data_IF_646799700041
#
_entry.id   IF_646799700041
#
_cell.length_a   1.000
_cell.length_b   1.000
_cell.length_c   1.000
_cell.angle_alpha   90.00
_cell.angle_beta   90.00
_cell.angle_gamma   90.00
#
_symmetry.space_group_name_H-M   'P 1'
#
loop_
_entity.id
_entity.type
_entity.pdbx_description
1 polymer ?
#
# COMPACT_ATOMS: atom_id res chain seq x y z
N UNK A 1 -3.01 -28.83 -32.70
CA UNK A 1 -2.55 -29.06 -31.23
C UNK A 1 -3.49 -28.16 -29.91
N UNK A 2 -4.65 -28.76 -29.60
CA UNK A 2 -5.22 -27.98 -28.69
C UNK A 2 -4.34 -28.41 -27.23
N UNK A 3 -4.01 -26.85 -27.04
CA UNK A 3 -3.29 -26.49 -25.92
C UNK A 3 -4.08 -27.29 -24.52
N UNK A 4 -3.76 -28.05 -23.80
CA UNK A 4 -4.51 -28.25 -22.68
C UNK A 4 -4.84 -27.25 -22.03
N UNK A 5 -6.06 -26.97 -20.83
CA UNK A 5 -6.22 -25.51 -20.27
C UNK A 5 -4.82 -26.24 -18.85
N UNK A 6 -4.17 -24.77 -18.81
CA UNK A 6 -2.97 -24.19 -17.74
C UNK A 6 -3.46 -24.98 -16.15
N UNK A 7 -4.60 -24.72 -16.01
CA UNK A 7 -4.87 -25.22 -14.78
C UNK A 7 -5.52 -26.49 -15.21
N UNK A 8 -5.69 -27.63 -13.78
CA UNK A 8 -6.25 -28.68 -13.60
C UNK A 8 -7.71 -28.06 -12.56
N UNK A 9 -8.30 -28.49 -13.21
CA UNK A 9 -9.52 -28.02 -12.59
C UNK A 9 -9.18 -28.01 -11.13
N UNK A 10 -9.93 -26.51 -10.57
CA UNK A 10 -9.34 -26.53 -9.46
C UNK A 10 -10.28 -27.34 -7.98
N UNK A 11 -10.00 -27.88 -7.31
CA UNK A 11 -10.85 -28.72 -6.33
C UNK A 11 -11.03 -27.45 -6.02
N UNK A 12 -12.63 -27.50 -5.72
CA UNK A 12 -13.81 -26.60 -5.43
C UNK A 12 -12.99 -25.91 -4.32
N UNK A 13 -12.79 -25.05 -4.57
CA UNK A 13 -12.55 -24.10 -3.39
C UNK A 13 -13.45 -23.86 -2.22
N UNK A 14 -13.94 -24.49 -1.19
CA UNK A 14 -14.69 -24.15 -0.33
C UNK A 14 -14.43 -23.03 0.56
N UNK A 15 -15.37 -22.26 0.29
CA UNK A 15 -15.24 -20.54 0.82
C UNK A 15 -15.31 -21.07 2.64
N UNK A 16 -14.31 -20.27 2.87
CA UNK A 16 -14.22 -20.23 4.43
C UNK A 16 -14.63 -18.79 5.22
N UNK A 17 -15.77 -18.82 5.19
CA UNK A 17 -16.33 -17.40 5.81
C UNK A 17 -16.14 -16.80 7.48
N UNK A 18 -15.70 -17.65 8.08
CA UNK A 18 -15.42 -17.59 9.36
C UNK A 18 -13.96 -16.96 9.73
N UNK A 19 -12.99 -17.12 8.25
CA UNK A 19 -11.96 -15.93 7.98
C UNK A 19 -12.48 -14.54 8.33
N UNK A 20 -13.56 -13.87 7.85
CA UNK A 20 -13.59 -12.62 7.62
C UNK A 20 -13.73 -11.91 9.28
N UNK A 21 -14.17 -12.61 10.24
CA UNK A 21 -13.94 -11.66 11.70
C UNK A 21 -12.56 -11.63 11.68
N UNK A 22 -11.48 -12.15 11.10
CA UNK A 22 -10.17 -11.46 11.76
C UNK A 22 -9.92 -10.42 10.73
N UNK A 23 -11.02 -9.72 10.12
CA UNK A 23 -10.65 -8.72 9.01
C UNK A 23 -10.96 -7.66 9.65
N UNK A 24 -10.01 -6.51 10.14
CA UNK A 24 -10.31 -5.69 10.83
C UNK A 24 -10.27 -5.47 12.59
N UNK A 25 -10.52 -4.63 13.29
CA UNK A 25 -10.54 -4.81 14.50
C UNK A 25 -9.11 -4.52 14.80
N UNK A 26 -8.26 -3.86 14.22
CA UNK A 26 -6.63 -3.55 14.32
C UNK A 26 -6.44 -2.78 15.52
N UNK A 27 -5.07 -3.05 16.61
CA UNK A 27 -4.77 -1.87 17.69
C UNK A 27 -4.46 -0.79 17.19
N UNK A 28 -4.90 0.27 17.72
CA UNK A 28 -4.54 1.55 17.60
C UNK A 28 -3.35 2.20 18.44
N UNK A 29 -2.03 2.04 18.05
CA UNK A 29 -0.49 2.48 19.49
C UNK A 29 -0.41 3.95 18.84
N UNK A 30 -0.31 4.05 20.61
CA UNK A 30 0.50 5.31 20.63
C UNK A 30 2.43 5.27 20.38
N UNK A 31 2.58 5.93 19.44
CA UNK A 31 4.31 5.89 19.19
C UNK A 31 4.89 7.02 19.61
N UNK A 32 5.53 7.18 20.39
CA UNK A 32 6.93 8.49 20.52
C UNK A 32 8.25 8.05 19.99
N UNK A 33 8.49 7.15 19.24
CA UNK A 33 9.61 7.23 18.27
C UNK A 33 9.97 8.82 18.05
N UNK A 34 11.31 9.14 17.76
CA UNK A 34 11.60 10.12 17.58
C UNK A 34 11.10 11.81 18.04
N UNK A 35 10.38 11.59 19.19
CA UNK A 35 9.29 12.94 19.63
C UNK A 35 10.33 12.94 21.11
N UNK A 36 10.12 14.10 21.91
CA UNK A 36 10.61 14.76 23.08
C UNK A 36 9.85 13.53 23.96
N UNK A 37 10.46 13.34 25.15
CA UNK A 37 10.42 12.41 26.15
C UNK A 37 9.24 12.71 26.57
N UNK A 38 8.42 14.23 27.02
CA UNK A 38 7.31 14.32 27.20
C UNK A 38 6.20 14.50 26.14
N UNK A 39 6.90 14.68 24.78
CA UNK A 39 5.60 14.31 23.65
C UNK A 39 4.27 13.14 24.18
N UNK A 40 3.26 13.84 23.71
CA UNK A 40 2.37 12.81 23.71
C UNK A 40 2.64 12.25 22.48
N UNK A 41 2.85 11.77 21.50
CA UNK A 41 3.31 11.12 20.50
C UNK A 41 2.18 11.21 19.33
N UNK A 42 2.35 10.45 18.14
CA UNK A 42 1.42 9.97 16.66
C UNK A 42 0.64 8.72 17.63
N UNK A 43 -0.61 8.28 16.74
CA UNK A 43 -1.37 7.40 16.74
C UNK A 43 -1.06 6.58 15.61
N UNK A 44 -0.74 5.09 15.88
CA UNK A 44 -0.61 4.41 14.34
C UNK A 44 -1.71 2.88 14.26
N UNK A 45 -2.32 3.27 13.13
CA UNK A 45 -3.69 1.75 13.35
C UNK A 45 -2.50 0.73 12.74
N UNK A 46 -2.58 -0.55 13.27
CA UNK A 46 -1.98 -0.96 13.23
C UNK A 46 -2.41 -2.53 12.13
N UNK A 47 -2.49 -2.42 11.06
CA UNK A 47 -3.21 -3.11 9.79
C UNK A 47 -2.17 -3.98 9.43
N UNK A 48 -0.85 -4.01 10.05
CA UNK A 48 0.18 -4.71 10.22
C UNK A 48 0.07 -5.97 11.30
N UNK A 49 -0.84 -6.38 12.15
CA UNK A 49 -1.40 -6.99 12.58
C UNK A 49 -2.42 -8.06 12.11
N UNK A 50 -3.23 -6.99 11.25
CA UNK A 50 -4.55 -8.20 10.90
C UNK A 50 -4.08 -8.52 9.82
N UNK A 51 -5.11 -10.01 9.46
CA UNK A 51 -4.87 -10.94 8.73
C UNK A 51 -4.69 -10.36 7.07
N UNK A 52 -3.74 -10.77 7.44
CA UNK A 52 -3.49 -10.14 5.28
C UNK A 52 -2.98 -8.57 5.10
N UNK A 53 -3.01 -7.82 6.06
CA UNK A 53 -2.56 -6.46 6.77
C UNK A 53 -3.48 -5.61 5.59
N UNK A 54 -3.20 -4.52 5.59
CA UNK A 54 -4.37 -3.22 5.03
C UNK A 54 -4.91 -3.84 3.91
N UNK A 55 -4.20 -4.51 2.84
CA UNK A 55 -4.86 -4.72 1.60
C UNK A 55 -5.84 -6.26 1.53
N UNK A 56 -5.71 -6.61 2.76
CA UNK A 56 -6.87 -7.22 2.55
C UNK A 56 -8.63 -6.72 2.91
N UNK A 57 -8.72 -6.14 3.76
CA UNK A 57 -9.83 -5.07 3.21
C UNK A 57 -10.26 -4.44 1.49
N UNK A 58 -9.35 -3.97 0.78
CA UNK A 58 -9.46 -3.78 -0.17
C UNK A 58 -9.57 -5.10 -1.37
N UNK A 59 -9.26 -6.06 -0.80
CA UNK A 59 -8.83 -7.24 -1.33
C UNK A 59 -10.66 -8.26 -1.21
N UNK A 60 -11.05 -7.79 -0.32
CA UNK A 60 -12.56 -8.56 0.34
C UNK A 60 -13.31 -7.52 -0.40
N UNK A 61 -13.64 -6.41 0.06
CA UNK A 61 -14.33 -5.47 -1.14
C UNK A 61 -14.26 -5.46 -2.36
N UNK A 62 -13.31 -5.57 -2.97
CA UNK A 62 -13.44 -5.24 -4.42
C UNK A 62 -13.61 -7.30 -4.88
N UNK A 63 -13.57 -8.18 -4.25
CA UNK A 63 -14.63 -9.41 -4.66
C UNK A 63 -15.76 -9.68 -4.08
N UNK A 64 -16.27 -8.93 -3.09
CA UNK A 64 -17.88 -9.19 -2.45
C UNK A 64 -18.47 -8.01 -3.72
N UNK A 65 -17.53 -6.61 -3.85
CA UNK A 65 -18.50 -6.32 -4.42
C UNK A 65 -18.70 -6.75 -6.37
N UNK A 66 -17.60 -7.34 -6.61
CA UNK A 66 -18.21 -7.90 -7.99
C UNK A 66 -18.75 -9.32 -7.86
N UNK A 67 -18.76 -9.81 -6.62
CA UNK A 67 -19.83 -10.65 -6.43
C UNK A 67 -21.37 -10.33 -6.63
N UNK A 68 -21.64 -9.20 -5.76
CA UNK A 68 -22.87 -8.66 -6.11
C UNK A 68 -23.15 -8.14 -6.73
N UNK A 69 -22.81 -7.77 -8.23
CA UNK A 69 -22.94 -7.50 -9.55
C UNK A 69 -22.97 -8.69 -10.88
N UNK A 70 -22.60 -9.71 -9.86
CA UNK A 70 -22.28 -11.36 -10.95
C UNK A 70 -21.27 -10.78 -11.75
N UNK A 71 -20.62 -10.15 -11.67
CA UNK A 71 -18.70 -10.21 -12.15
C UNK A 71 -17.86 -11.26 -11.38
N UNK A 72 -18.14 -11.80 -10.83
CA UNK A 72 -17.12 -12.24 -10.20
C UNK A 72 -18.33 -13.90 -9.81
N UNK A 73 -18.59 -15.27 -10.55
CA UNK A 73 -19.52 -16.26 -10.65
C UNK A 73 -18.59 -17.10 -9.38
N UNK A 74 -19.68 -17.57 -8.20
CA UNK A 74 -19.16 -19.05 -7.67
C UNK A 74 -17.88 -20.01 -7.95
N UNK A 75 -17.30 -19.97 -7.21
CA UNK A 75 -15.52 -20.53 -7.77
C UNK A 75 -15.15 -20.38 -8.43
N UNK A 76 -15.46 -18.73 -9.50
CA UNK A 76 -14.45 -18.70 -10.77
C UNK A 76 -12.95 -17.94 -10.10
N UNK A 77 -12.22 -18.09 -11.04
CA UNK A 77 -10.65 -17.82 -10.49
C UNK A 77 -10.40 -16.57 -10.46
N UNK A 78 -10.13 -16.10 -9.60
CA UNK A 78 -9.26 -14.60 -9.62
C UNK A 78 -7.88 -14.19 -9.97
N UNK A 79 -7.76 -13.35 -10.68
CA UNK A 79 -5.99 -12.93 -11.57
C UNK A 79 -5.97 -11.57 -11.05
N UNK A 80 -4.92 -11.13 -10.77
CA UNK A 80 -4.44 -9.92 -10.32
C UNK A 80 -2.77 -9.77 -10.44
N UNK A 81 -2.56 -9.02 -10.86
CA UNK A 81 -1.03 -8.42 -11.01
C UNK A 81 -0.52 -7.52 -9.50
N UNK A 82 0.64 -8.18 -8.77
CA UNK A 82 0.53 -7.70 -7.51
C UNK A 82 2.50 -8.08 -7.52
N UNK A 83 3.01 -6.75 -7.16
CA UNK A 83 4.08 -7.01 -5.98
C UNK A 83 4.81 -7.24 -4.93
N UNK A 84 3.25 -7.50 -4.08
CA UNK A 84 3.68 -8.29 -3.08
C UNK A 84 2.07 -7.96 -1.75
N UNK A 85 1.94 -7.11 -1.31
CA UNK A 85 1.21 -7.02 -0.08
C UNK A 85 -0.53 -7.44 -0.70
N UNK A 86 -0.63 -7.25 -1.50
CA UNK A 86 -2.23 -6.92 -2.04
C UNK A 86 -2.50 -8.71 -2.52
N UNK A 87 -1.56 -9.36 -2.99
CA UNK A 87 -1.57 -10.79 -3.42
C UNK A 87 -2.01 -11.39 -1.89
N UNK A 88 -1.26 -11.33 -0.70
CA UNK A 88 -1.56 -11.74 0.80
C UNK A 88 -2.67 -11.39 0.86
N UNK A 89 -3.50 -9.91 0.44
CA UNK A 89 -4.89 -9.97 0.77
C UNK A 89 -5.73 -10.40 -0.46
N UNK A 90 -5.08 -11.05 -1.71
CA UNK A 90 -6.51 -11.82 -2.31
C UNK A 90 -6.19 -12.83 -1.86
N UNK A 91 -5.34 -13.85 -1.20
CA UNK A 91 -5.22 -15.14 -0.87
C UNK A 91 -6.01 -15.38 0.13
N UNK A 92 -6.16 -14.42 1.00
CA UNK A 92 -6.85 -14.41 2.30
C UNK A 92 -8.91 -14.22 1.58
N UNK A 93 -8.86 -13.24 0.80
CA UNK A 93 -10.08 -13.40 0.21
C UNK A 93 -10.55 -14.41 -0.47
N UNK A 94 -9.71 -14.81 -1.36
CA UNK A 94 -10.20 -15.77 -1.98
C UNK A 94 -10.56 -16.68 -1.25
N UNK A 95 -9.68 -17.48 0.17
CA UNK A 95 -10.06 -18.58 1.10
C UNK A 95 -11.62 -18.20 1.67
N UNK A 96 -11.61 -16.84 2.06
CA UNK A 96 -13.05 -16.63 2.65
C UNK A 96 -14.26 -16.20 1.89
N UNK A 97 -14.20 -16.40 0.73
CA UNK A 97 -14.91 -16.45 -0.63
C UNK A 97 -15.45 -17.46 -1.20
N UNK A 98 -14.36 -18.07 -1.25
CA UNK A 98 -14.46 -18.86 -1.85
C UNK A 98 -13.77 -19.10 -3.90
N UNK A 99 -12.83 -18.78 -3.97
CA UNK A 99 -12.24 -18.24 -4.89
C UNK A 99 -10.66 -18.61 -5.19
N UNK A 100 -10.36 -19.34 -6.53
CA UNK A 100 -8.76 -19.59 -6.47
C UNK A 100 -8.13 -18.11 -7.17
N UNK A 101 -6.85 -18.02 -6.52
CA UNK A 101 -6.25 -16.83 -7.15
C UNK A 101 -4.93 -17.32 -7.68
N UNK A 102 -5.34 -16.47 -8.76
CA UNK A 102 -3.66 -16.58 -9.23
C UNK A 102 -2.78 -15.23 -9.38
N UNK A 103 -1.60 -14.95 -9.07
CA UNK A 103 -0.98 -13.72 -8.93
C UNK A 103 0.39 -14.01 -10.03
N UNK A 104 0.02 -12.42 -10.71
CA UNK A 104 1.31 -12.14 -11.65
C UNK A 104 2.48 -11.10 -11.31
N UNK A 105 3.53 -12.40 -10.42
CA UNK A 105 4.71 -11.32 -10.11
C UNK A 105 5.13 -11.01 -10.84
N UNK A 106 6.86 -10.44 -10.23
CA UNK A 106 8.03 -10.74 -11.03
C UNK A 106 9.06 -11.07 -10.43
N UNK A 107 10.33 -11.37 -10.93
CA UNK A 107 11.52 -12.08 -10.22
C UNK A 107 11.91 -11.23 -9.26
N UNK A 108 11.67 -9.96 -9.09
CA UNK A 108 12.47 -9.09 -7.90
C UNK A 108 11.42 -9.39 -6.45
N UNK A 109 10.02 -10.17 -6.72
CA UNK A 109 9.35 -10.62 -5.62
C UNK A 109 10.02 -11.12 -4.73
N UNK A 110 10.53 -10.65 -3.39
CA UNK A 110 11.51 -11.41 -2.46
C UNK A 110 10.74 -12.96 -2.25
N UNK A 111 11.78 -13.95 -2.25
CA UNK A 111 11.66 -15.28 -2.29
C UNK A 111 11.14 -15.87 -0.80
N UNK A 112 11.03 -15.03 0.55
CA UNK A 112 9.76 -15.30 1.33
C UNK A 112 8.22 -14.51 1.16
N UNK A 113 8.07 -14.27 0.41
CA UNK A 113 6.91 -13.19 -0.15
C UNK A 113 6.37 -14.42 -1.08
N UNK A 114 7.37 -15.04 -2.39
CA UNK A 114 6.53 -16.01 -2.92
C UNK A 114 6.45 -17.56 -2.38
N UNK A 115 7.28 -17.80 -1.16
CA UNK A 115 6.85 -18.91 0.05
C UNK A 115 5.79 -18.56 0.67
N UNK A 116 5.44 -17.24 1.34
CA UNK A 116 3.86 -17.13 1.41
C UNK A 116 3.03 -17.06 0.83
N UNK A 117 2.70 -16.63 -0.36
CA UNK A 117 1.99 -16.98 -1.14
C UNK A 117 1.51 -17.74 -1.53
N UNK A 118 2.45 -19.00 -1.76
CA UNK A 118 2.23 -20.26 -2.17
C UNK A 118 1.66 -20.92 -0.80
N UNK A 119 2.23 -20.89 -0.01
CA UNK A 119 1.63 -21.15 1.42
C UNK A 119 0.10 -21.20 1.75
N UNK A 120 0.05 -19.80 0.93
CA UNK A 120 -1.74 -19.28 1.32
C UNK A 120 -2.51 -19.84 0.05
N UNK A 121 -2.45 -20.81 -0.91
CA UNK A 121 -2.86 -21.70 -1.81
C UNK A 121 -2.41 -20.70 -3.14
N UNK A 122 -2.16 -19.67 -2.90
CA UNK A 122 -2.19 -18.85 -4.35
C UNK A 122 -1.17 -19.10 -5.27
N UNK A 123 -1.58 -19.21 -6.61
CA UNK A 123 -0.84 -19.96 -7.63
C UNK A 123 -0.07 -18.31 -8.41
N UNK A 124 1.07 -18.58 -8.82
CA UNK A 124 1.88 -17.33 -8.96
C UNK A 124 2.57 -17.67 -10.45
N UNK A 125 2.76 -16.79 -11.24
CA UNK A 125 2.85 -16.51 -12.56
C UNK A 125 3.66 -15.32 -12.54
N UNK A 126 5.12 -15.49 -12.71
CA UNK A 126 6.00 -14.84 -12.53
C UNK A 126 6.87 -14.45 -14.19
N UNK A 127 7.06 -12.79 -14.50
CA UNK A 127 7.72 -12.61 -15.33
C UNK A 127 9.04 -12.51 -14.55
N UNK A 128 9.96 -12.52 -16.20
CA UNK A 128 11.45 -12.81 -16.03
C UNK A 128 11.86 -11.34 -16.01
N UNK A 129 11.51 -10.62 -17.31
CA UNK A 129 11.56 -9.32 -17.75
C UNK A 129 10.96 -8.25 -17.67
N UNK A 130 11.50 -7.13 -16.83
CA UNK A 130 10.79 -5.90 -17.16
C UNK A 130 10.49 -5.85 -18.72
N UNK A 131 9.47 -4.88 -18.92
CA UNK A 131 9.34 -4.72 -20.15
C UNK A 131 10.17 -3.22 -21.10
N UNK A 132 9.92 -3.28 -22.50
CA UNK A 132 11.53 -1.77 -22.86
C UNK A 132 10.20 -0.48 -22.12
N UNK A 133 9.42 -0.75 -22.20
CA UNK A 133 8.64 0.77 -21.82
C UNK A 133 7.64 0.26 -20.45
N UNK A 134 7.89 0.96 -19.61
CA UNK A 134 7.01 0.87 -18.34
C UNK A 134 7.50 -0.29 -17.37
N UNK A 135 8.44 -0.69 -17.66
CA UNK A 135 9.41 -1.90 -17.13
C UNK A 135 8.66 -3.04 -16.16
N UNK A 136 8.93 -3.23 -15.39
CA UNK A 136 8.34 -4.16 -14.16
C UNK A 136 6.52 -4.59 -14.41
N UNK A 137 6.09 -3.26 -13.89
CA UNK A 137 4.46 -3.28 -14.11
C UNK A 137 4.02 -3.49 -15.36
N UNK A 138 4.55 -2.96 -16.57
CA UNK A 138 3.77 -3.15 -17.97
C UNK A 138 4.23 -4.99 -17.96
N UNK A 139 4.98 -5.65 -17.85
CA UNK A 139 5.15 -6.33 -18.48
C UNK A 139 4.20 -7.89 -17.33
N UNK A 140 4.33 -7.14 -16.12
CA UNK A 140 3.16 -7.94 -15.30
C UNK A 140 1.85 -7.86 -15.92
N UNK A 141 1.23 -6.47 -16.32
CA UNK A 141 -0.10 -6.56 -17.17
C UNK A 141 0.12 -7.05 -18.11
N UNK A 142 0.55 -7.25 -19.16
CA UNK A 142 1.07 -7.73 -20.24
C UNK A 142 0.76 -9.45 -20.06
N UNK A 143 1.11 -10.14 -18.76
CA UNK A 143 0.99 -11.77 -18.78
C UNK A 143 -0.22 -11.64 -17.61
N UNK A 144 -0.41 -10.32 -17.29
CA UNK A 144 -2.08 -10.58 -16.53
C UNK A 144 -2.97 -10.90 -17.95
N UNK A 145 -3.06 -10.00 -18.46
CA UNK A 145 -3.66 -9.97 -19.59
C UNK A 145 -3.37 -11.63 -20.85
N UNK A 146 -2.84 -11.99 -20.41
CA UNK A 146 -2.35 -13.36 -21.28
C UNK A 146 -3.09 -14.44 -20.68
N UNK A 147 -2.73 -14.73 -19.11
CA UNK A 147 -3.37 -15.42 -17.82
C UNK A 147 -4.63 -15.19 -18.41
N UNK A 148 -5.62 -14.46 -18.35
CA UNK A 148 -6.98 -13.90 -18.23
C UNK A 148 -7.71 -14.49 -19.32
N UNK A 149 -6.99 -14.33 -20.87
CA UNK A 149 -7.50 -14.75 -21.98
C UNK A 149 -7.52 -16.63 -22.17
N UNK A 150 -6.00 -17.31 -21.44
CA UNK A 150 -6.15 -18.23 -20.97
C UNK A 150 -7.09 -19.04 -19.80
N UNK A 151 -7.66 -18.34 -19.24
CA UNK A 151 -8.62 -18.40 -18.17
C UNK A 151 -10.18 -17.89 -18.45
N UNK A 152 -10.80 -18.19 -19.17
CA UNK A 152 -12.55 -18.22 -19.50
C UNK A 152 -12.58 -18.42 -17.85
N UNK A 153 -13.66 -16.70 -18.07
CA UNK A 153 -14.43 -16.47 -16.37
C UNK A 153 -13.62 -16.17 -15.22
N UNK A 154 -12.44 -15.76 -15.54
CA UNK A 154 -11.36 -15.16 -14.90
C UNK A 154 -11.89 -13.81 -14.07
N UNK A 155 -11.58 -13.65 -13.26
CA UNK A 155 -11.69 -12.00 -12.27
C UNK A 155 -10.95 -11.18 -12.64
N UNK A 156 -10.68 -9.94 -12.75
CA UNK A 156 -9.38 -9.11 -13.04
C UNK A 156 -9.96 -8.38 -11.67
N UNK A 157 -9.57 -7.92 -10.45
CA UNK A 157 -9.47 -7.37 -9.30
C UNK A 157 -9.22 -5.18 -9.85
N UNK A 158 -8.40 -5.41 -10.15
CA UNK A 158 -7.95 -3.61 -11.11
C UNK A 158 -7.69 -3.02 -9.64
N UNK A 159 -7.03 -3.07 -9.16
CA UNK A 159 -6.56 -2.46 -7.39
C UNK A 159 -6.40 -1.15 -7.66
N UNK A 160 -5.49 -0.53 -9.35
CA UNK A 160 -5.40 0.93 -9.55
C UNK A 160 -6.72 1.36 -9.68
N UNK A 161 -7.57 1.15 -10.22
CA UNK A 161 -9.12 1.28 -10.87
C UNK A 161 -10.28 1.38 -10.21
N UNK A 162 -10.20 -0.14 -9.86
CA UNK A 162 -11.67 -0.64 -8.86
C UNK A 162 -12.19 0.24 -7.93
N UNK A 163 -12.98 1.08 -7.50
CA UNK A 163 -13.57 1.76 -6.88
C UNK A 163 -13.65 1.27 -5.83
N UNK A 164 -14.24 -0.17 -5.57
CA UNK A 164 -14.56 -1.00 -4.33
C UNK A 164 -12.89 -0.71 -3.39
N UNK A 165 -11.59 -0.68 -3.79
CA UNK A 165 -10.57 -0.46 -3.31
C UNK A 165 -11.25 0.70 -2.23
N UNK A 166 -11.30 1.22 -2.96
CA UNK A 166 -11.62 2.73 -1.58
C UNK A 166 -12.99 2.06 -0.59
N UNK A 167 -13.76 1.66 -1.12
CA UNK A 167 -14.62 1.13 0.09
C UNK A 167 -14.73 0.30 0.68
N UNK A 168 -13.67 -0.32 0.71
CA UNK A 168 -13.23 -1.48 1.68
C UNK A 168 -12.33 -0.94 2.75
N UNK A 169 -12.33 0.79 2.78
CA UNK A 169 -11.31 1.45 4.31
C UNK A 169 -12.52 1.57 5.15
N UNK A 170 -13.85 1.79 4.77
CA UNK A 170 -14.84 2.46 5.67
C UNK A 170 -15.10 2.23 6.97
N UNK A 171 -14.67 0.70 6.52
CA UNK A 171 -14.69 0.00 7.89
C UNK A 171 -13.62 0.37 8.85
N UNK A 172 -12.18 0.52 8.53
CA UNK A 172 -11.29 1.26 8.97
C UNK A 172 -11.66 2.96 9.51
N UNK A 173 -12.12 3.58 8.62
CA UNK A 173 -12.60 4.78 8.67
C UNK A 173 -13.88 4.80 9.98
N UNK A 174 -14.65 3.80 10.09
CA UNK A 174 -15.17 3.83 11.22
C UNK A 174 -14.22 3.18 12.44
N UNK A 175 -13.77 2.31 12.60
CA UNK A 175 -12.55 2.01 13.72
C UNK A 175 -11.80 2.81 13.90
N UNK A 176 -11.38 3.52 13.42
CA UNK A 176 -10.32 5.13 14.44
C UNK A 176 -11.54 5.99 14.32
N UNK A 177 -12.60 6.68 14.31
CA UNK A 177 -13.84 7.30 15.04
C UNK A 177 -14.44 6.77 16.24
N UNK A 178 -14.21 5.27 16.46
CA UNK A 178 -14.59 4.48 17.53
C UNK A 178 -13.41 4.32 18.52
N UNK A 179 -12.10 4.49 17.91
CA UNK A 179 -11.08 4.67 19.15
C UNK A 179 -10.27 6.32 19.46
N UNK A 180 -10.49 6.93 18.77
CA UNK A 180 -9.67 8.55 18.78
C UNK A 180 -11.41 8.91 18.91
N UNK A 181 -11.35 10.17 19.74
CA UNK A 181 -12.41 11.14 20.32
C UNK A 181 -12.20 12.57 19.92
N UNK A 182 -10.98 11.86 18.58
CA UNK A 182 -10.14 13.87 17.77
C UNK A 182 -9.41 13.23 17.02
N UNK A 183 -9.67 13.71 15.73
CA UNK A 183 -8.24 14.12 15.00
C UNK A 183 -8.06 14.95 14.38
N UNK A 184 -6.66 15.72 14.23
CA UNK A 184 -6.27 16.83 13.14
C UNK A 184 -5.40 16.37 12.12
N UNK A 185 -4.94 15.40 12.16
CA UNK A 185 -4.04 14.95 10.52
C UNK A 185 -4.24 13.95 10.73
N UNK A 186 -4.32 13.06 9.47
CA UNK A 186 -4.13 11.76 8.98
C UNK A 186 -3.17 12.07 8.33
N UNK A 187 -2.19 10.94 8.34
CA UNK A 187 -0.77 10.83 7.47
C UNK A 187 -1.11 9.25 6.91
N UNK A 188 -1.07 9.26 5.32
CA UNK A 188 -1.76 8.07 4.57
C UNK A 188 -0.27 7.65 3.57
N UNK A 189 0.40 6.61 3.43
CA UNK A 189 1.06 6.51 2.63
C UNK A 189 0.15 6.53 1.02
N UNK A 190 0.59 6.68 -0.14
CA UNK A 190 -0.15 6.48 -1.02
C UNK A 190 0.65 5.77 -2.37
N UNK A 191 0.01 4.87 -2.86
CA UNK A 191 -0.03 3.63 -3.52
C UNK A 191 -0.78 4.05 -4.58
N UNK A 192 -1.92 3.05 -4.48
CA UNK A 192 -2.77 2.81 -5.27
C UNK A 192 -3.46 4.15 -5.17
N UNK A 193 -4.01 4.50 -4.10
CA UNK A 193 -5.09 5.31 -3.28
C UNK A 193 -5.93 4.88 -2.75
N UNK A 194 -6.14 4.06 -3.05
CA UNK A 194 -7.88 3.65 -2.05
C UNK A 194 -7.67 3.64 -0.59
N UNK A 195 -6.67 3.10 0.19
CA UNK A 195 -7.10 3.65 1.72
C UNK A 195 -7.25 5.15 1.89
N UNK A 196 -6.49 6.26 1.08
CA UNK A 196 -7.10 7.25 1.38
C UNK A 196 -7.55 7.98 1.40
N UNK A 197 -8.36 7.60 -0.12
CA UNK A 197 -9.94 7.96 -0.75
C UNK A 197 -10.41 7.71 0.39
N UNK A 198 -10.79 5.83 0.30
CA UNK A 198 -11.67 5.48 1.50
C UNK A 198 -11.98 5.87 2.99
N UNK A 199 -10.87 6.92 3.33
CA UNK A 199 -10.55 7.17 4.33
C UNK A 199 -10.57 8.90 4.63
N UNK A 200 -10.26 9.66 3.51
CA UNK A 200 -10.78 10.63 3.96
C UNK A 200 -12.12 11.71 3.66
N UNK A 201 -12.77 11.31 3.04
CA UNK A 201 -14.13 11.76 3.13
C UNK A 201 -14.83 11.60 4.32
N UNK A 202 -15.05 10.10 4.42
CA UNK A 202 -16.04 9.52 5.85
C UNK A 202 -15.06 10.77 6.91
N UNK A 203 -13.79 10.31 7.43
CA UNK A 203 -13.45 11.15 8.37
C UNK A 203 -13.65 12.78 8.50
N UNK A 204 -13.54 13.44 7.31
CA UNK A 204 -13.87 14.59 7.19
C UNK A 204 -15.15 14.79 7.53
N UNK A 205 -16.07 14.01 6.91
CA UNK A 205 -17.65 14.38 7.42
C UNK A 205 -17.73 14.37 9.40
N UNK A 206 -16.85 13.53 9.73
CA UNK A 206 -16.69 13.25 11.10
C UNK A 206 -15.97 13.95 12.39
N UNK A 207 -14.88 14.65 11.51
CA UNK A 207 -14.18 15.66 11.93
C UNK A 207 -13.48 16.48 10.55
N UNK A 208 -14.26 17.97 10.67
CA UNK A 208 -14.53 18.66 9.49
C UNK A 208 -13.08 19.52 9.10
N UNK A 209 -12.31 19.84 9.78
CA UNK A 209 -10.98 20.46 9.94
C UNK A 209 -9.67 19.37 10.07
N UNK A 210 -9.87 17.57 9.41
CA UNK A 210 -8.95 17.04 9.40
C UNK A 210 -8.04 17.56 8.04
N UNK A 211 -7.09 17.62 8.58
CA UNK A 211 -5.62 17.45 7.74
C UNK A 211 -5.61 16.31 6.97
N UNK A 212 -5.03 16.04 5.58
CA UNK A 212 -4.62 14.80 5.32
C UNK A 212 -3.35 14.85 4.37
N UNK A 213 -2.05 14.61 4.76
CA UNK A 213 -1.03 14.43 4.26
C UNK A 213 -1.02 13.08 3.74
N UNK A 214 -0.95 13.14 1.75
CA UNK A 214 -0.19 12.21 1.29
C UNK A 214 1.14 12.33 1.78
N UNK A 215 1.55 10.53 1.60
CA UNK A 215 3.42 10.61 1.48
C UNK A 215 3.86 9.53 0.81
N UNK A 216 4.46 9.67 -0.17
CA UNK A 216 4.95 9.40 -1.72
C UNK A 216 6.18 8.58 -1.64
N UNK A 217 6.84 8.25 -2.74
CA UNK A 217 8.66 7.82 -2.24
C UNK A 217 9.37 8.80 -3.22
N UNK A 218 10.05 9.12 -3.53
CA UNK A 218 10.68 9.45 -3.97
C UNK A 218 10.88 8.79 -5.61
N UNK A 219 10.52 9.46 -7.05
CA UNK A 219 10.61 8.54 -8.35
C UNK A 219 9.03 8.24 -8.74
N UNK A 220 8.29 8.36 -7.79
CA UNK A 220 7.32 8.32 -7.73
C UNK A 220 6.26 9.63 -8.60
N UNK A 221 5.12 8.88 -9.90
CA UNK A 221 4.67 9.85 -10.61
C UNK A 221 3.52 10.30 -10.17
N UNK A 222 2.65 10.44 -8.60
CA UNK A 222 1.40 10.13 -8.42
C UNK A 222 1.61 11.91 -8.12
N UNK A 223 2.52 12.42 -7.18
CA UNK A 223 1.96 13.55 -7.17
C UNK A 223 3.06 14.55 -7.96
N UNK A 224 3.31 14.49 -9.72
CA UNK A 224 3.66 15.44 -10.35
C UNK A 224 5.41 15.50 -10.42
N UNK A 225 5.95 14.73 -9.47
CA UNK A 225 7.27 14.12 -9.90
C UNK A 225 7.80 13.02 -10.94
N UNK A 226 9.12 13.11 -11.77
CA UNK A 226 8.81 11.92 -12.70
C UNK A 226 9.35 10.80 -11.80
N UNK A 227 8.68 10.19 -13.49
CA UNK A 227 8.79 9.05 -12.75
C UNK A 227 10.56 8.05 -12.90
N UNK A 228 10.70 7.42 -11.86
CA UNK A 228 11.92 6.77 -11.82
C UNK A 228 12.17 5.63 -11.45
N UNK A 229 13.35 4.75 -11.12
CA UNK A 229 13.51 3.38 -10.77
C UNK A 229 13.14 3.47 -9.21
N UNK A 230 12.70 2.87 -8.42
CA UNK A 230 12.22 2.46 -7.07
C UNK A 230 12.73 1.85 -6.14
N UNK A 231 13.61 1.58 -5.26
CA UNK A 231 13.85 0.53 -4.27
C UNK A 231 12.51 0.26 -3.17
N UNK A 232 11.48 0.95 -3.36
CA UNK A 232 10.69 1.08 -2.40
C UNK A 232 9.35 0.81 -2.95
N UNK A 233 8.72 -1.07 -2.60
CA UNK A 233 7.63 -1.48 -3.53
C UNK A 233 6.42 -1.21 -2.90
N UNK A 234 5.06 -1.07 -2.95
CA UNK A 234 3.98 -0.72 -2.47
C UNK A 234 3.43 0.76 -1.75
N UNK A 235 4.82 1.48 -1.99
CA UNK A 235 4.85 2.77 -1.72
C UNK A 235 5.15 3.59 -3.22
N UNK A 236 4.45 4.65 -3.49
CA UNK A 236 4.53 5.50 -4.88
C UNK A 236 4.15 4.72 -6.44
N UNK A 237 3.93 4.91 -7.07
CA UNK A 237 3.63 4.46 -8.53
C UNK A 237 5.01 5.16 -9.85
N UNK A 238 4.62 4.83 -11.06
CA UNK A 238 4.96 5.00 -12.20
C UNK A 238 4.03 5.65 -13.04
N UNK A 239 2.66 5.13 -12.54
CA UNK A 239 1.57 5.61 -13.16
C UNK A 239 0.75 6.49 -12.10
N UNK A 240 -0.57 7.18 -12.91
CA UNK A 240 -1.58 7.92 -11.83
C UNK A 240 -2.68 7.15 -12.09
N UNK A 241 -2.65 6.52 -10.32
CA UNK A 241 -3.54 5.29 -10.72
C UNK A 241 -5.74 6.20 -10.36
N UNK A 242 -5.99 5.33 -10.82
CA UNK A 242 -7.43 6.36 -10.94
C UNK A 242 -8.42 6.18 -9.50
N UNK A 243 -7.82 5.66 -8.54
CA UNK A 243 -8.19 5.89 -7.26
C UNK A 243 -7.78 6.69 -5.77
N UNK A 244 -6.74 7.57 -6.39
CA UNK A 244 -5.98 8.92 -6.24
C UNK A 244 -7.09 10.09 -5.94
N UNK A 245 -7.57 10.17 -4.79
CA UNK A 245 -8.37 11.26 -4.87
C UNK A 245 -7.74 12.49 -4.25
N UNK A 246 -6.89 12.89 -5.78
CA UNK A 246 -5.71 14.50 -5.30
C UNK A 246 -6.66 15.94 -3.92
N UNK A 247 -7.58 15.62 -5.04
CA UNK A 247 -8.24 17.10 -3.43
C UNK A 247 -8.46 16.73 -2.35
N UNK A 248 -8.04 15.24 -2.07
CA UNK A 248 -8.31 14.77 -0.36
C UNK A 248 -7.15 15.22 0.02
N UNK A 249 -6.37 15.97 -0.79
CA UNK A 249 -4.38 15.70 0.04
C UNK A 249 -4.52 17.13 0.61
N UNK A 250 -4.18 18.04 1.52
CA UNK A 250 -4.03 19.24 1.77
C UNK A 250 -2.62 19.80 1.57
N UNK A 251 -1.34 18.80 1.86
CA UNK A 251 -0.11 18.62 1.22
C UNK A 251 0.02 16.99 0.85
N UNK A 252 1.75 17.36 0.72
CA UNK A 252 2.39 16.08 0.02
C UNK A 252 3.90 15.76 0.56
N UNK A 253 4.09 14.68 0.80
CA UNK A 253 5.69 14.49 1.29
C UNK A 253 6.13 13.38 0.21
N UNK A 254 7.34 13.48 -0.12
CA UNK A 254 8.59 12.42 -0.99
C UNK A 254 9.20 12.12 0.08
N UNK A 255 9.64 10.60 0.02
CA UNK A 255 10.49 10.10 1.51
C UNK A 255 11.10 9.15 0.63
N UNK A 256 12.62 9.29 0.73
CA UNK A 256 13.71 8.55 0.16
C UNK A 256 14.16 7.06 0.93
N UNK A 257 14.41 5.77 0.08
CA UNK A 257 14.09 4.58 1.13
C UNK A 257 15.66 4.72 1.71
N UNK A 258 16.52 5.95 1.97
CA UNK A 258 17.34 5.78 3.46
C UNK A 258 16.45 6.18 4.53
N UNK A 259 15.57 7.17 4.64
CA UNK A 259 15.07 7.72 5.30
C UNK A 259 13.42 6.51 5.96
N UNK A 260 13.38 5.95 5.16
CA UNK A 260 12.73 5.26 5.28
C UNK A 260 12.89 3.67 6.05
N UNK A 261 13.94 3.36 5.96
CA UNK A 261 14.72 2.05 6.54
C UNK A 261 14.75 2.41 7.67
N UNK A 262 15.52 4.09 7.63
CA UNK A 262 16.33 4.16 9.22
C UNK A 262 14.87 4.66 10.39
N UNK A 263 13.74 5.10 9.93
CA UNK A 263 12.40 5.11 10.62
C UNK A 263 12.27 3.88 10.87
N UNK A 264 11.94 2.54 9.72
CA UNK A 264 11.57 1.54 10.43
C UNK A 264 12.54 1.04 11.81
N UNK A 265 13.61 0.90 11.43
CA UNK A 265 14.15 0.26 12.35
C UNK A 265 14.44 0.72 13.48
N UNK A 266 14.80 2.08 13.43
CA UNK A 266 14.21 3.05 15.00
C UNK A 266 12.96 2.52 15.60
N UNK A 267 11.71 2.43 14.94
CA UNK A 267 10.36 1.62 15.01
C UNK A 267 10.68 0.49 15.95
N UNK A 268 11.10 -0.38 15.33
CA UNK A 268 11.60 -2.00 15.59
C UNK A 268 11.94 -1.98 17.35
N UNK A 269 13.09 -0.59 17.26
CA UNK A 269 13.95 -0.97 18.20
C UNK A 269 13.57 -0.11 19.91
N UNK A 270 12.58 0.92 19.30
CA UNK A 270 12.20 1.72 20.16
C UNK A 270 10.44 1.62 20.70
N UNK A 271 9.55 0.84 19.53
CA UNK A 271 8.45 0.98 20.01
C UNK A 271 7.96 -0.80 19.86
N UNK A 272 8.82 -1.29 19.22
CA UNK A 272 8.58 -3.24 18.57
C UNK A 272 7.33 -3.34 18.13
N UNK A 273 7.70 -2.00 16.57
CA UNK A 273 6.82 -2.16 15.71
C UNK A 273 7.20 -2.75 14.71
N UNK A 274 7.19 -3.46 13.73
CA UNK A 274 7.99 -3.13 12.51
C UNK A 274 6.91 -3.69 11.38
N UNK A 275 7.62 -3.19 10.49
CA UNK A 275 7.18 -3.23 8.98
C UNK A 275 7.78 -2.48 7.92
N UNK A 276 7.38 -2.26 6.49
CA UNK A 276 7.61 -2.01 5.57
C UNK A 276 8.23 -0.86 4.93
N UNK A 277 8.66 -0.26 4.03
CA UNK A 277 8.88 1.00 3.39
C UNK A 277 7.78 2.11 3.68
N UNK A 278 6.70 1.38 3.20
CA UNK A 278 5.40 2.63 3.87
C UNK A 278 5.01 2.82 5.42
N UNK A 279 5.88 2.52 6.24
CA UNK A 279 5.39 2.36 7.81
C UNK A 279 6.49 3.25 8.28
N UNK A 280 8.07 3.21 7.82
CA UNK A 280 8.94 4.07 7.99
C UNK A 280 8.82 5.78 7.79
N UNK A 281 8.25 5.53 6.30
CA UNK A 281 7.77 6.99 5.41
C UNK A 281 6.54 6.98 6.22
N UNK A 282 5.39 6.79 6.78
CA UNK A 282 4.55 7.50 7.12
C UNK A 282 5.34 7.80 8.51
N UNK A 283 5.38 7.09 9.14
CA UNK A 283 6.26 7.30 10.61
C UNK A 283 7.23 8.50 10.43
N UNK A 284 8.09 8.74 9.75
CA UNK A 284 8.65 9.78 9.68
C UNK A 284 7.84 10.89 9.80
N UNK A 285 6.82 11.38 8.52
CA UNK A 285 5.96 12.45 8.90
C UNK A 285 5.29 12.37 9.96
N UNK A 286 4.78 11.34 10.21
CA UNK A 286 3.55 11.44 11.47
C UNK A 286 4.39 12.34 12.74
N UNK A 287 5.61 11.81 12.93
CA UNK A 287 6.71 11.93 14.17
C UNK A 287 6.49 13.39 13.71
N UNK A 288 6.93 14.52 12.15
CA UNK A 288 7.31 15.50 12.38
C UNK A 288 5.92 16.27 12.22
N UNK A 289 4.80 15.80 11.89
CA UNK A 289 3.80 16.80 11.60
C UNK A 289 3.19 16.90 13.34
N UNK A 290 3.48 16.20 13.97
CA UNK A 290 3.18 15.94 15.63
C UNK A 290 4.44 16.93 16.50
N UNK A 291 5.60 16.84 15.76
CA UNK A 291 6.90 17.83 16.19
C UNK A 291 6.28 19.39 16.24
N UNK A 292 5.70 19.52 14.79
CA UNK A 292 6.00 21.11 13.83
C UNK A 292 3.75 21.92 14.43
N UNK A 293 3.55 20.68 14.91
CA UNK A 293 2.27 21.17 15.41
C UNK A 293 1.48 20.43 16.95
N UNK A 294 2.00 21.34 17.89
CA UNK A 294 2.05 21.45 19.10
C UNK A 294 0.55 21.22 19.61
N UNK A 295 -0.20 20.17 20.52
CA UNK A 295 -1.04 20.09 20.70
C UNK A 295 -2.12 18.99 19.27
N UNK A 296 -2.07 19.00 18.17
CA UNK A 296 -2.62 18.71 17.08
C UNK A 296 -3.17 16.87 17.39
N UNK A 297 -4.02 16.17 17.33
CA UNK A 297 -4.27 14.67 17.24
C UNK A 297 -3.21 14.13 15.92
N UNK A 298 -2.37 13.26 15.99
CA UNK A 298 -1.88 12.74 14.51
C UNK A 298 -2.17 11.33 14.54
N UNK A 299 -2.63 10.45 13.26
CA UNK A 299 -2.53 9.16 13.05
C UNK A 299 -2.13 9.04 11.58
N UNK A 300 -1.51 7.57 11.79
CA UNK A 300 -1.34 7.09 10.57
C UNK A 300 -1.49 5.44 10.43
N UNK A 301 -1.14 4.85 9.65
CA UNK A 301 -1.47 3.23 9.01
C UNK A 301 -0.16 2.83 8.93
N UNK A 302 -0.11 1.78 9.76
CA UNK A 302 0.83 0.98 9.59
C UNK A 302 0.22 -0.54 8.93
N UNK A 303 0.73 -0.67 7.30
CA UNK A 303 -0.18 -1.06 6.33
C UNK A 303 0.17 -2.60 6.57
N UNK A 304 1.82 -3.30 6.24
CA UNK A 304 1.90 -4.30 6.69
C UNK A 304 2.84 -4.75 7.49
N UNK A 305 3.50 -5.70 8.08
CA UNK A 305 4.26 -6.66 9.00
C UNK A 305 5.71 -7.20 8.19
N UNK A 306 6.76 -7.37 8.77
CA UNK A 306 8.01 -7.24 8.31
C UNK A 306 8.53 -8.43 7.46
N UNK A 307 7.30 -9.07 7.28
CA UNK A 307 7.82 -10.85 6.93
C UNK A 307 8.59 -10.28 5.38
N UNK A 308 8.07 -9.50 4.41
CA UNK A 308 8.54 -9.45 3.17
C UNK A 308 9.42 -8.72 3.35
N UNK A 309 10.15 -7.57 4.45
CA UNK A 309 11.23 -6.41 4.18
C UNK A 309 12.56 -6.66 5.30
N UNK A 310 12.82 -8.55 5.79
CA UNK A 310 13.77 -8.87 6.08
C UNK A 310 14.82 -9.43 5.42
N UNK A 311 15.07 -9.53 3.91
CA UNK A 311 16.32 -9.25 3.29
C UNK A 311 15.88 -7.96 2.65
N UNK A 312 15.53 -6.39 3.29
CA UNK A 312 15.98 -5.25 2.46
C UNK A 312 16.12 -4.54 3.48
N UNK A 313 14.98 -3.86 4.24
CA UNK A 313 14.89 -3.15 5.06
C UNK A 313 15.44 -3.03 6.52
N UNK A 314 15.21 -4.29 6.66
CA UNK A 314 16.05 -4.88 8.07
C UNK A 314 17.66 -5.79 7.77
N UNK A 315 17.81 -5.22 6.40
CA UNK A 315 19.03 -6.32 5.99
C UNK A 315 19.99 -5.59 5.68
N UNK A 316 21.07 -5.52 6.78
CA UNK A 316 22.51 -4.55 6.65
C UNK A 316 23.03 -4.94 5.46
N UNK A 317 23.50 -6.19 5.20
CA UNK A 317 24.46 -5.80 3.38
C UNK A 317 23.00 -5.38 2.18
N UNK A 318 21.79 -5.66 2.18
CA UNK A 318 20.99 -4.87 1.61
C UNK A 318 21.44 -3.51 1.17
N UNK A 319 21.26 -2.98 2.90
CA UNK A 319 21.06 -1.51 2.84
C UNK A 319 22.75 -0.94 2.58
N UNK A 320 23.73 -1.47 2.82
CA UNK A 320 25.09 -0.91 2.71
C UNK A 320 25.46 -1.18 0.71
N UNK A 321 24.82 -2.33 0.25
CA UNK A 321 25.20 -2.68 -1.53
C UNK A 321 23.93 -0.99 -2.21
N UNK A 322 23.08 -0.38 -1.74
CA UNK A 322 22.30 0.05 -1.87
C UNK A 322 22.80 1.64 -1.63
N UNK A 323 23.67 1.65 -0.76
CA UNK A 323 23.80 2.81 0.46
C UNK A 323 22.58 3.55 0.97
N UNK A 324 22.05 2.71 1.89
CA UNK A 324 20.58 3.13 2.82
C UNK A 324 21.17 3.61 3.98
N UNK A 325 22.69 3.24 4.10
CA UNK A 325 23.44 3.11 5.82
C UNK A 325 23.91 4.56 6.16
N UNK A 326 23.66 5.79 5.56
CA UNK A 326 23.67 7.10 5.58
C UNK A 326 23.78 7.72 7.20
N UNK A 327 24.66 8.19 7.70
CA UNK A 327 24.64 8.76 9.15
C UNK A 327 24.04 10.44 9.17
N UNK A 328 23.37 11.00 7.98
CA UNK A 328 23.40 12.21 8.10
C UNK A 328 21.58 12.35 7.87
N UNK A 329 20.85 11.78 7.54
CA UNK A 329 19.68 12.10 7.14
C UNK A 329 18.75 13.30 7.72
N UNK A 330 17.70 13.68 7.07
CA UNK A 330 17.19 15.04 7.21
C UNK A 330 16.33 14.96 7.90
N UNK A 331 16.42 15.91 8.97
CA UNK A 331 15.31 16.35 10.54
C UNK A 331 14.46 17.09 9.97
N UNK A 332 14.42 17.84 9.19
CA UNK A 332 13.18 18.23 8.32
C UNK A 332 13.20 18.12 6.93
N UNK A 333 12.18 18.12 6.39
CA UNK A 333 11.91 18.18 4.61
C UNK A 333 12.79 19.10 4.21
N UNK A 334 12.50 19.28 2.89
CA UNK A 334 12.83 19.54 1.99
C UNK A 334 11.52 20.66 1.14
N UNK A 335 11.49 21.96 1.64
CA UNK A 335 10.52 22.86 0.91
C UNK A 335 10.22 23.18 -0.41
N UNK A 336 9.38 22.59 -1.18
CA UNK A 336 8.83 22.56 -2.62
C UNK A 336 7.90 23.02 -2.47
N UNK A 337 7.88 24.46 -3.79
CA UNK A 337 6.90 25.26 -3.83
C UNK A 337 6.26 24.72 -4.50
N UNK A 338 6.53 24.17 -5.50
CA UNK A 338 5.49 23.74 -6.46
C UNK A 338 5.71 21.95 -6.96
N UNK A 339 5.09 20.70 -7.31
CA UNK A 339 5.62 19.95 -7.51
C UNK A 339 6.62 19.34 -8.76
N UNK A 340 6.77 20.56 -9.82
CA UNK A 340 7.13 20.65 -10.75
C UNK A 340 8.51 21.47 -10.40
N UNK A 341 8.50 22.23 -9.26
CA UNK A 341 9.50 23.15 -8.94
C UNK A 341 11.12 22.92 -9.17
N UNK A 342 10.86 21.54 -8.36
CA UNK A 342 12.49 21.02 -8.56
C UNK A 342 12.10 19.05 -7.86
N UNK A 343 13.19 18.39 -8.19
CA UNK A 343 12.82 16.86 -7.94
C UNK A 343 13.27 16.99 -6.77
N UNK A 344 12.65 15.96 -5.85
CA UNK A 344 12.54 15.31 -4.69
C UNK A 344 13.33 14.49 -4.64
N UNK A 345 14.80 14.71 -3.85
CA UNK A 345 16.49 13.50 -3.88
C UNK A 345 16.33 12.74 -2.99
N UNK A 346 15.88 13.11 -1.47
CA UNK A 346 14.88 12.46 -0.25
C UNK A 346 13.94 13.27 0.10
N UNK A 347 13.98 13.28 1.43
CA UNK A 347 12.98 13.71 2.15
C UNK A 347 12.35 15.36 1.95
N UNK A 348 11.32 15.27 1.00
CA UNK A 348 10.77 16.74 0.53
C UNK A 348 8.98 17.00 0.87
N UNK A 349 8.96 17.76 1.30
CA UNK A 349 7.42 18.55 0.79
C UNK A 349 6.89 19.47 0.26
N UNK A 350 5.62 19.76 -0.02
CA UNK A 350 4.77 20.30 -1.18
C UNK A 350 3.60 20.90 -0.20
N UNK A 351 3.49 22.12 -0.20
CA UNK A 351 1.90 22.19 0.44
C UNK A 351 1.10 22.29 -1.10
N UNK A 352 1.47 22.51 -2.50
CA UNK A 352 0.43 22.35 -3.43
C UNK A 352 0.08 20.93 -3.51
N UNK A 353 -0.96 20.26 -3.99
CA UNK A 353 -1.48 18.98 -4.33
C UNK A 353 -2.24 19.09 -5.67
N UNK A 354 -1.39 18.66 -6.66
CA UNK A 354 -2.03 18.64 -7.89
C UNK A 354 -2.34 17.35 -8.34
N UNK A 355 -3.99 17.37 -9.25
CA UNK A 355 -3.83 16.43 -9.77
C UNK A 355 -3.15 16.04 -11.09
N UNK A 356 -2.56 15.45 -11.80
CA UNK A 356 -2.35 15.27 -13.25
C UNK A 356 -3.05 15.89 -14.12
N UNK A 357 -2.89 16.72 -14.83
CA UNK A 357 -3.69 16.72 -16.53
C UNK A 357 -3.78 15.35 -16.90
N UNK A 358 -4.77 15.13 -16.91
CA UNK A 358 -5.09 13.95 -17.62
C UNK A 358 -4.82 14.29 -18.94
N UNK A 359 -3.59 13.72 -19.20
CA UNK A 359 -3.19 13.94 -20.72
C UNK A 359 -4.11 12.76 -21.18
N UNK A 360 -4.42 13.18 -22.76
CA UNK A 360 -4.95 11.84 -23.57
C UNK A 360 -4.94 10.93 -23.64
N UNK A 361 -5.36 9.72 -23.19
CA UNK A 361 -4.89 8.55 -23.83
C UNK A 361 -4.78 8.62 -25.47
N UNK A 362 -3.49 8.41 -25.90
CA UNK A 362 -3.34 8.06 -27.28
C UNK A 362 -3.07 6.59 -27.38
#
# INVERSE_FOLDING_TARGET
MTLAPILPRPAAHTANPDLLPLLGGTPLARIRTDLPHRHPGFWAKLECLGAGGMKARAAVSMLTGARDRGELLPGAPVVESTSGTLGVGLAFAGQALGHPVVLVGDTELEPSMRQLLRTYGARLELVDRPAAEGGWQAARIARLREVLRRTPGAYWPDQYNNPDSAAGYLTLAVELTTQLDHLDVLVCSVGTGGHSAGLAGPLRRHWPRLKVIGVDSVGSAIFGQPARPRLMRGLGSSIHPANVAYEAFDEVHWVGPAEAVDACRRLARSAFVSGGWSTGAVALVAAWAARTQPGAVVATVFPDGPHRYLGTVYDDDFCHAHGLDTCALAVRPLQIPHPHAAEAAGWARCATVLAPTRGGAA
#
